data_IF_704334358890
#
_entry.id   IF_704334358890
#
_cell.length_a   1.000
_cell.length_b   1.000
_cell.length_c   1.000
_cell.angle_alpha   90.00
_cell.angle_beta   90.00
_cell.angle_gamma   90.00
#
_symmetry.space_group_name_H-M   'P 1'
#
loop_
_entity.id
_entity.type
_entity.pdbx_description
1 polymer ?
#
# COMPACT_ATOMS: atom_id res chain seq x y z
N UNK A 1 6.62 10.40 -4.32
CA UNK A 1 7.13 9.59 -5.34
C UNK A 1 8.49 8.18 -4.85
N UNK A 2 8.24 7.16 -5.39
CA UNK A 2 9.31 6.15 -3.81
C UNK A 2 9.98 5.93 -4.70
N UNK A 3 11.29 5.73 -4.20
CA UNK A 3 13.02 6.02 -4.82
C UNK A 3 14.08 4.54 -4.25
N UNK A 4 13.67 3.66 -4.26
CA UNK A 4 14.09 2.38 -4.28
C UNK A 4 15.37 2.26 -4.37
N UNK A 5 16.83 2.15 -4.21
CA UNK A 5 18.58 1.85 -4.94
C UNK A 5 18.41 0.27 -4.55
N UNK A 6 18.49 0.19 -6.32
CA UNK A 6 19.23 -1.54 -6.52
C UNK A 6 19.99 -1.66 -5.48
N UNK A 7 21.43 -1.29 -5.29
CA UNK A 7 22.05 -2.01 -4.38
C UNK A 7 21.77 -2.25 -3.16
N UNK A 8 20.93 -1.30 -2.64
CA UNK A 8 20.38 -1.60 -1.26
C UNK A 8 19.46 -3.09 -1.08
N UNK A 9 18.62 -2.76 -2.12
CA UNK A 9 17.70 -4.18 -2.52
C UNK A 9 18.37 -5.81 -2.81
N UNK A 10 19.36 -5.64 -3.38
CA UNK A 10 20.70 -6.30 -3.46
C UNK A 10 21.36 -6.82 -2.14
N UNK A 11 21.65 -5.86 -1.63
CA UNK A 11 22.62 -6.20 -0.15
C UNK A 11 21.24 -6.92 0.43
N UNK A 12 20.27 -6.59 0.83
CA UNK A 12 19.14 -6.67 1.35
C UNK A 12 18.45 -8.00 1.09
N UNK A 13 18.56 -8.42 -0.34
CA UNK A 13 18.01 -9.62 -0.44
C UNK A 13 16.24 -9.14 -0.55
N UNK A 14 16.24 -8.06 -0.86
CA UNK A 14 14.76 -7.24 -0.93
C UNK A 14 14.09 -7.10 -2.39
N UNK A 15 14.47 -7.70 -3.49
CA UNK A 15 14.17 -7.59 -4.83
C UNK A 15 13.04 -8.56 -5.05
N UNK A 16 12.57 -9.31 -4.54
CA UNK A 16 11.35 -10.17 -4.29
C UNK A 16 10.53 -9.29 -4.51
N UNK A 17 10.57 -8.68 -2.71
CA UNK A 17 9.33 -7.88 -2.09
C UNK A 17 9.27 -7.07 -3.02
N UNK A 18 9.91 -6.14 -3.45
CA UNK A 18 9.62 -4.74 -4.37
C UNK A 18 9.11 -5.08 -5.17
N UNK A 19 9.23 -6.41 -6.20
CA UNK A 19 8.55 -6.68 -7.14
C UNK A 19 6.99 -7.47 -7.32
N UNK A 20 6.76 -8.33 -5.45
CA UNK A 20 5.48 -8.66 -5.45
C UNK A 20 4.60 -7.00 -4.84
N UNK A 21 5.35 -6.06 -4.25
CA UNK A 21 4.96 -4.91 -4.01
C UNK A 21 4.28 -4.10 -5.14
N UNK A 22 5.42 -3.94 -6.14
CA UNK A 22 4.68 -3.53 -7.45
C UNK A 22 3.46 -4.05 -8.07
N UNK A 23 3.60 -5.85 -8.47
CA UNK A 23 2.85 -6.02 -9.01
C UNK A 23 1.49 -6.37 -7.96
N UNK A 24 1.28 -6.10 -6.61
CA UNK A 24 0.13 -5.80 -5.97
C UNK A 24 -0.54 -4.48 -6.83
N UNK A 25 0.53 -3.65 -6.56
CA UNK A 25 -0.02 -1.90 -6.42
C UNK A 25 -0.46 -2.18 -8.15
N UNK A 26 -0.11 -2.58 -8.97
CA UNK A 26 -0.60 -2.57 -10.89
C UNK A 26 -1.60 -3.75 -10.27
N UNK A 27 -2.11 -4.45 -10.18
CA UNK A 27 -3.09 -5.24 -9.81
C UNK A 27 -4.65 -4.51 -9.53
N UNK A 28 -4.11 -3.80 -7.87
CA UNK A 28 -4.92 -2.82 -7.18
C UNK A 28 -5.26 -1.80 -8.31
N UNK A 29 -4.67 -1.05 -9.22
CA UNK A 29 -4.74 0.27 -10.09
C UNK A 29 -5.83 -0.40 -11.16
N UNK A 30 -5.58 -1.81 -11.43
CA UNK A 30 -6.42 -2.22 -12.52
C UNK A 30 -7.86 -2.34 -12.43
N UNK A 31 -8.26 -2.80 -11.29
CA UNK A 31 -9.65 -3.29 -10.31
C UNK A 31 -10.08 -2.27 -10.43
N UNK A 32 -10.85 -1.50 -11.24
CA UNK A 32 -11.84 -0.22 -11.51
C UNK A 32 -13.13 -0.87 -11.29
N UNK A 33 -13.10 -1.50 -9.86
CA UNK A 33 -14.66 -1.89 -9.29
C UNK A 33 -14.78 -1.01 -8.34
N UNK A 34 -16.29 -0.38 -8.68
CA UNK A 34 -16.98 0.47 -7.84
C UNK A 34 -16.97 0.51 -6.02
N UNK A 35 -16.54 -0.83 -5.83
CA UNK A 35 -16.25 -0.97 -4.03
C UNK A 35 -14.90 -1.81 -3.70
N UNK A 36 -14.22 -1.64 -4.73
CA UNK A 36 -12.66 -2.30 -4.59
C UNK A 36 -11.29 -1.48 -4.42
N UNK A 37 -11.23 -0.44 -5.26
CA UNK A 37 -10.10 0.11 -5.35
C UNK A 37 -9.46 1.70 -4.51
N UNK A 38 -10.56 2.09 -3.98
CA UNK A 38 -10.41 3.25 -2.96
C UNK A 38 -9.72 3.39 -1.85
N UNK A 39 -9.35 1.96 -1.61
CA UNK A 39 -8.49 1.94 -0.34
C UNK A 39 -7.16 1.70 -0.67
N UNK A 40 -6.59 1.53 -1.86
CA UNK A 40 -4.91 1.23 -1.92
C UNK A 40 -4.37 2.38 -3.31
N UNK A 41 -3.15 3.11 -2.43
CA UNK A 41 -2.63 4.16 -3.01
C UNK A 41 -2.66 3.77 -4.75
N UNK A 42 -2.70 3.93 -5.78
CA UNK A 42 -2.98 4.06 -7.36
C UNK A 42 -1.57 4.11 -7.45
N UNK A 43 -1.00 3.02 -8.68
CA UNK A 43 0.18 3.19 -8.75
C UNK A 43 -0.33 4.03 -10.10
N UNK A 44 0.56 4.90 -10.68
CA UNK A 44 0.62 5.53 -12.19
C UNK A 44 1.56 5.07 -13.02
N UNK A 45 2.96 5.15 -12.89
CA UNK A 45 4.01 4.73 -13.47
C UNK A 45 4.47 4.00 -12.69
N UNK A 46 5.82 3.08 -13.18
CA UNK A 46 6.92 2.66 -12.79
C UNK A 46 8.24 2.48 -13.84
N UNK A 47 9.03 2.88 -13.25
CA UNK A 47 10.27 2.88 -14.26
C UNK A 47 11.65 2.69 -13.53
N UNK A 48 12.12 2.94 -14.28
CA UNK A 48 14.19 2.85 -13.52
C UNK A 48 15.06 3.01 -14.64
N UNK A 49 16.37 3.40 -13.82
CA UNK A 49 17.22 3.70 -14.37
C UNK A 49 18.36 2.77 -13.84
N UNK A 50 19.90 2.87 -13.89
CA UNK A 50 21.17 2.28 -13.87
C UNK A 50 20.91 1.94 -12.36
N UNK A 51 20.39 2.81 -11.07
CA UNK A 51 21.21 2.95 -9.88
C UNK A 51 19.82 2.84 -9.32
N UNK A 52 18.38 3.41 -9.36
CA UNK A 52 17.37 3.15 -8.69
C UNK A 52 15.98 2.90 -9.56
N UNK A 53 14.91 2.49 -9.06
CA UNK A 53 13.51 2.17 -9.17
C UNK A 53 12.67 3.20 -8.73
N UNK A 54 11.73 3.67 -9.75
CA UNK A 54 10.63 4.36 -9.31
C UNK A 54 9.65 4.33 -9.50
N UNK A 55 8.84 4.83 -8.53
CA UNK A 55 7.52 4.34 -8.46
C UNK A 55 6.55 5.55 -8.40
N UNK A 56 6.04 5.57 -8.76
CA UNK A 56 4.81 7.01 -9.21
C UNK A 56 3.28 6.81 -8.55
N UNK A 57 3.50 6.98 -7.46
CA UNK A 57 2.71 6.87 -6.48
C UNK A 57 0.98 8.16 -6.55
N UNK A 58 -0.03 7.63 -6.04
CA UNK A 58 -0.92 8.79 -5.55
C UNK A 58 -0.39 9.64 -4.26
N UNK A 59 -0.80 11.19 -4.53
CA UNK A 59 -0.72 11.54 -3.30
C UNK A 59 -1.44 10.97 -2.15
N UNK A 60 -1.06 11.10 -0.78
CA UNK A 60 -1.80 11.12 0.39
C UNK A 60 -1.22 12.19 1.26
N UNK A 61 -2.03 13.09 1.12
CA UNK A 61 -1.38 14.51 2.30
C UNK A 61 -2.14 13.96 4.12
N UNK A 62 -2.91 13.29 4.26
CA UNK A 62 -2.88 13.23 5.24
C UNK A 62 -2.47 12.36 6.36
N UNK A 63 -1.40 11.75 6.06
CA UNK A 63 -0.42 11.31 6.56
C UNK A 63 -0.94 9.69 7.10
N UNK A 64 -0.31 9.29 8.58
CA UNK A 64 -0.16 7.80 8.17
C UNK A 64 -1.18 7.75 9.72
N UNK A 65 -1.91 6.42 9.86
CA UNK A 65 -2.38 5.81 10.88
C UNK A 65 -2.12 5.97 11.95
N UNK A 66 -0.74 5.79 12.06
CA UNK A 66 -0.03 5.32 13.38
C UNK A 66 0.59 6.96 13.85
N UNK A 67 1.20 7.72 13.29
CA UNK A 67 0.86 8.95 13.64
C UNK A 67 -0.26 9.97 14.27
N UNK A 68 -1.57 9.33 13.46
CA UNK A 68 -2.73 9.76 14.19
C UNK A 68 -3.15 9.15 15.86
N UNK A 69 -2.46 7.94 15.65
CA UNK A 69 -2.38 6.59 16.78
C UNK A 69 -1.88 7.80 17.75
N UNK A 70 -0.07 7.87 17.86
CA UNK A 70 0.43 8.73 18.18
C UNK A 70 0.16 10.09 18.81
N UNK A 71 -0.36 10.65 17.99
CA UNK A 71 -0.80 12.30 18.55
C UNK A 71 -2.13 11.85 19.27
N UNK A 72 -3.12 11.04 19.53
CA UNK A 72 -4.27 10.88 19.97
C UNK A 72 -4.08 9.74 21.29
N UNK A 73 -3.46 9.04 21.69
CA UNK A 73 -2.60 7.88 22.59
C UNK A 73 -3.51 6.81 22.49
N UNK A 74 -4.78 6.93 22.21
CA UNK A 74 -5.96 6.11 22.17
C UNK A 74 -7.40 6.93 20.99
N UNK A 75 -7.76 5.87 20.55
CA UNK A 75 -9.05 6.47 19.55
C UNK A 75 -9.91 5.78 20.39
N UNK A 76 -11.08 6.70 20.15
CA UNK A 76 -12.52 6.85 20.70
C UNK A 76 -13.33 5.28 19.73
N UNK A 77 -13.94 4.76 20.10
CA UNK A 77 -15.00 3.53 19.38
C UNK A 77 -15.06 4.13 18.20
N UNK A 78 -15.78 4.92 17.95
CA UNK A 78 -16.33 5.43 16.95
C UNK A 78 -15.43 5.68 15.23
N UNK A 79 -14.13 6.76 15.86
CA UNK A 79 -13.13 6.42 14.69
C UNK A 79 -12.52 5.19 14.56
N UNK A 80 -12.14 4.50 15.57
CA UNK A 80 -11.85 2.62 15.78
C UNK A 80 -12.43 1.81 14.17
N UNK A 81 -13.80 1.81 15.23
CA UNK A 81 -14.53 1.27 13.93
C UNK A 81 -14.52 1.52 12.64
N UNK A 82 -14.46 2.84 12.31
CA UNK A 82 -14.81 3.35 11.06
C UNK A 82 -13.17 2.64 10.42
N UNK A 83 -12.04 2.80 11.13
CA UNK A 83 -10.61 2.72 9.92
C UNK A 83 -10.22 1.41 10.33
N UNK A 84 -11.26 0.62 10.79
CA UNK A 84 -10.92 -0.68 10.63
C UNK A 84 -11.72 -1.53 9.97
N UNK A 85 -13.04 -0.60 9.75
CA UNK A 85 -13.73 -1.08 8.71
C UNK A 85 -13.57 -0.88 7.31
N UNK A 86 -12.70 0.26 6.69
CA UNK A 86 -12.35 0.85 5.53
C UNK A 86 -10.60 -0.12 5.81
N UNK A 87 -10.30 -0.89 6.49
CA UNK A 87 -8.62 -1.78 6.44
C UNK A 87 -9.04 -2.86 6.21
N UNK A 88 -10.45 -3.27 6.50
CA UNK A 88 -11.15 -4.87 6.02
C UNK A 88 -11.60 -5.25 4.90
N UNK A 89 -12.35 -3.99 4.25
CA UNK A 89 -12.50 -3.79 3.13
C UNK A 89 -11.22 -3.44 1.58
N UNK A 90 -10.12 -3.25 2.11
CA UNK A 90 -9.17 -3.16 1.69
C UNK A 90 -8.14 -4.34 1.56
N UNK A 91 -8.69 -5.12 2.48
CA UNK A 91 -8.01 -6.36 2.76
C UNK A 91 -8.50 -6.90 1.67
N UNK A 92 -9.81 -7.31 1.43
CA UNK A 92 -10.68 -7.83 0.69
C UNK A 92 -10.81 -7.92 -0.70
N UNK A 93 -10.65 -6.46 -1.09
CA UNK A 93 -10.38 -6.00 -2.57
C UNK A 93 -9.07 -6.18 -3.09
N UNK A 94 -7.83 -6.52 -2.20
CA UNK A 94 -6.56 -7.61 -2.54
C UNK A 94 -6.54 -8.47 -2.79
N UNK A 95 -7.91 -9.44 -2.29
CA UNK A 95 -8.37 -10.84 -2.54
C UNK A 95 -7.28 -11.51 -1.66
N UNK A 96 -7.13 -10.97 -0.34
CA UNK A 96 -6.27 -11.69 0.64
C UNK A 96 -7.58 -12.27 1.88
N UNK A 97 -8.70 -12.52 1.60
CA UNK A 97 -9.80 -13.06 2.19
C UNK A 97 -9.03 -14.79 2.01
N UNK A 98 -8.74 -14.92 1.07
CA UNK A 98 -8.27 -16.49 1.21
C UNK A 98 -6.87 -16.82 1.79
N UNK A 99 -6.26 -15.31 2.44
CA UNK A 99 -5.00 -16.02 2.95
C UNK A 99 -5.02 -15.94 4.34
N UNK A 100 -6.04 -15.33 5.05
CA UNK A 100 -6.34 -14.92 6.43
C UNK A 100 -7.00 -16.47 7.03
N UNK A 101 -7.65 -17.25 6.08
CA UNK A 101 -8.54 -18.32 6.09
C UNK A 101 -8.16 -19.91 6.23
N UNK A 102 -6.91 -19.73 6.41
CA UNK A 102 -5.98 -20.68 6.22
C UNK A 102 -4.48 -20.69 7.44
#
# INVERSE_FOLDING_TARGET
MKQPRKFDMLRKGQESHVRAERDVLKSASLVHSPGGAGWIVRLYYSFQDRDHLYLVLGYMGGGDLLNLLIERDAFEEDPTRFYVAEQSKAATGMGLSTVIST
#
